data_IF_406847094539
#
_entry.id   IF_406847094539
#
_cell.length_a   1.000
_cell.length_b   1.000
_cell.length_c   1.000
_cell.angle_alpha   90.00
_cell.angle_beta   90.00
_cell.angle_gamma   90.00
#
_symmetry.space_group_name_H-M   'P 1'
#
loop_
_entity.id
_entity.type
_entity.pdbx_description
1 polymer ?
#
# COMPACT_ATOMS: atom_id res chain seq x y z
N UNK A 1 -4.64 15.59 -32.78
CA UNK A 1 -4.85 13.78 -33.12
C UNK A 1 -5.35 13.38 -31.90
N UNK A 2 -6.60 12.64 -31.46
CA UNK A 2 -6.91 12.38 -30.27
C UNK A 2 -6.45 11.07 -30.48
N UNK A 3 -5.66 10.61 -29.32
CA UNK A 3 -5.70 9.65 -28.88
C UNK A 3 -6.37 8.83 -28.04
N UNK A 4 -7.25 8.02 -28.48
CA UNK A 4 -7.98 7.17 -27.47
C UNK A 4 -7.26 6.38 -26.64
N UNK A 5 -6.62 6.61 -25.93
CA UNK A 5 -5.85 5.11 -25.13
C UNK A 5 -7.32 4.20 -24.42
N UNK A 6 -7.60 3.40 -25.20
CA UNK A 6 -8.08 2.31 -25.04
C UNK A 6 -7.65 1.47 -23.69
N UNK A 7 -7.76 2.18 -22.71
CA UNK A 7 -7.91 1.39 -21.38
C UNK A 7 -8.56 0.02 -21.35
N UNK A 8 -7.97 -1.06 -21.69
CA UNK A 8 -9.09 -1.91 -21.98
C UNK A 8 -9.53 -2.33 -20.26
N UNK A 9 -10.24 -2.02 -19.94
CA UNK A 9 -11.34 -2.71 -18.55
C UNK A 9 -10.87 -3.77 -18.51
N UNK A 10 -10.02 -4.77 -18.02
CA UNK A 10 -10.19 -6.05 -17.64
C UNK A 10 -11.48 -6.22 -16.57
N UNK A 11 -12.63 -6.21 -17.29
CA UNK A 11 -13.56 -6.91 -16.16
C UNK A 11 -13.41 -8.40 -15.98
N UNK A 12 -12.31 -8.42 -14.55
CA UNK A 12 -12.27 -9.88 -14.09
C UNK A 12 -13.73 -10.04 -13.54
N UNK A 13 -14.22 -10.79 -14.24
CA UNK A 13 -15.91 -11.06 -14.01
C UNK A 13 -15.53 -12.17 -12.63
N UNK A 14 -15.46 -11.39 -11.50
CA UNK A 14 -15.91 -12.75 -10.44
C UNK A 14 -16.86 -13.68 -10.28
N UNK A 15 -16.39 -14.34 -11.17
CA UNK A 15 -17.23 -15.80 -11.05
C UNK A 15 -17.31 -16.43 -9.89
N UNK A 16 -18.35 -16.16 -8.81
CA UNK A 16 -18.57 -17.15 -7.46
C UNK A 16 -18.48 -18.96 -7.57
N UNK A 17 -16.61 -18.46 -6.91
CA UNK A 17 -16.55 -19.92 -6.72
C UNK A 17 -17.44 -20.67 -6.21
N UNK A 18 -18.09 -21.53 -6.67
CA UNK A 18 -18.93 -22.59 -5.96
C UNK A 18 -18.17 -23.83 -5.28
N UNK A 19 -18.32 -23.67 -4.28
CA UNK A 19 -17.25 -24.50 -3.22
C UNK A 19 -17.67 -25.88 -3.25
N UNK A 20 -16.74 -26.46 -4.08
CA UNK A 20 -16.60 -27.80 -4.35
C UNK A 20 -17.14 -28.70 -3.05
N UNK A 21 -17.74 -29.57 -2.94
CA UNK A 21 -18.51 -30.51 -1.60
C UNK A 21 -17.68 -30.83 -0.90
N UNK A 22 -16.40 -30.99 -1.22
CA UNK A 22 -14.91 -31.54 -0.80
C UNK A 22 -13.94 -31.01 0.06
N UNK A 23 -13.72 -29.68 0.49
CA UNK A 23 -12.88 -29.09 0.96
C UNK A 23 -13.02 -29.34 2.43
N UNK A 24 -11.75 -29.98 2.99
CA UNK A 24 -11.50 -30.39 4.35
C UNK A 24 -11.82 -28.97 5.44
N UNK A 25 -12.44 -28.91 6.62
CA UNK A 25 -12.66 -28.10 7.48
C UNK A 25 -11.76 -28.30 8.41
N UNK A 26 -10.41 -27.84 9.24
CA UNK A 26 -9.66 -28.34 10.64
C UNK A 26 -10.36 -26.41 11.23
N UNK A 27 -11.23 -27.12 12.21
CA UNK A 27 -11.00 -26.41 13.39
C UNK A 27 -10.01 -26.42 14.45
N UNK A 28 -9.37 -25.19 14.82
CA UNK A 28 -8.61 -25.08 15.59
C UNK A 28 -8.55 -25.33 16.78
N UNK A 29 -9.70 -25.42 17.75
CA UNK A 29 -9.53 -26.48 18.93
C UNK A 29 -9.47 -27.60 18.72
N UNK A 30 -10.12 -28.60 17.65
CA UNK A 30 -9.78 -29.92 17.19
C UNK A 30 -8.38 -30.23 17.48
N UNK A 31 -7.04 -28.94 16.72
CA UNK A 31 -5.89 -29.27 17.02
C UNK A 31 -5.23 -28.59 18.97
N UNK A 32 -5.96 -28.49 19.72
CA UNK A 32 -5.46 -28.07 21.24
C UNK A 32 -5.65 -26.31 21.04
N UNK A 33 -6.10 -25.57 20.39
CA UNK A 33 -6.20 -24.12 20.45
C UNK A 33 -7.52 -23.94 21.77
N UNK A 34 -6.62 -22.50 22.49
CA UNK A 34 -7.94 -22.30 23.23
C UNK A 34 -8.50 -21.26 23.56
N UNK A 35 -7.87 -20.35 22.50
CA UNK A 35 -8.54 -18.72 22.02
C UNK A 35 -9.05 -18.45 23.22
N UNK A 36 -8.05 -18.06 24.57
CA UNK A 36 -8.27 -17.36 25.84
C UNK A 36 -7.84 -15.91 26.04
N UNK A 37 -7.30 -15.88 24.99
CA UNK A 37 -6.42 -14.10 24.88
C UNK A 37 -5.25 -14.66 25.93
N UNK A 38 -4.66 -15.88 26.40
CA UNK A 38 -3.42 -15.76 27.26
C UNK A 38 -2.50 -16.84 26.36
N UNK A 39 -3.50 -17.99 26.16
CA UNK A 39 -2.01 -19.45 26.04
C UNK A 39 -1.79 -19.26 23.95
N UNK A 40 -0.63 -19.49 24.16
CA UNK A 40 -0.19 -19.42 22.74
C UNK A 40 -0.24 -20.13 22.06
N UNK A 41 -1.53 -20.20 21.09
CA UNK A 41 -2.44 -21.03 19.85
C UNK A 41 -1.60 -21.61 18.75
N UNK A 42 -0.03 -20.71 18.91
CA UNK A 42 0.43 -20.32 17.64
C UNK A 42 0.48 -22.17 17.16
N UNK A 43 1.14 -23.48 17.65
CA UNK A 43 0.84 -25.03 17.38
C UNK A 43 0.16 -25.04 16.78
N UNK A 44 -0.98 -24.92 17.46
CA UNK A 44 -2.54 -25.36 17.50
C UNK A 44 -2.68 -25.28 16.09
N UNK A 45 -2.80 -23.85 15.50
CA UNK A 45 -3.23 -23.41 14.83
C UNK A 45 -2.07 -23.68 13.27
N UNK A 46 -0.89 -24.05 13.54
CA UNK A 46 0.02 -24.41 12.71
C UNK A 46 -0.37 -25.49 11.87
N UNK A 47 -0.61 -26.59 12.73
CA UNK A 47 -1.07 -27.87 13.04
C UNK A 47 -2.48 -28.13 12.26
N UNK A 48 -3.05 -26.81 12.94
CA UNK A 48 -4.85 -26.91 11.88
C UNK A 48 -4.24 -26.80 9.73
N UNK A 49 -3.27 -25.72 10.18
CA UNK A 49 -3.04 -25.25 8.44
C UNK A 49 -2.44 -26.58 8.12
N UNK A 50 -1.21 -27.19 8.51
CA UNK A 50 -0.65 -28.08 8.05
C UNK A 50 -1.71 -29.52 7.34
N UNK A 51 -2.48 -29.49 8.49
CA UNK A 51 -3.30 -30.97 8.16
C UNK A 51 -4.60 -30.51 7.40
N UNK A 52 -4.79 -29.51 7.12
CA UNK A 52 -5.60 -29.46 5.84
C UNK A 52 -5.09 -29.32 4.43
N UNK A 53 -4.18 -28.21 4.06
CA UNK A 53 -2.72 -28.53 3.48
C UNK A 53 -2.71 -29.65 2.55
N UNK A 54 -2.63 -31.07 3.71
CA UNK A 54 -2.18 -31.84 3.18
C UNK A 54 -3.07 -32.56 2.71
N UNK A 55 -4.50 -32.23 2.67
CA UNK A 55 -5.71 -32.61 2.09
C UNK A 55 -5.87 -32.29 0.71
N UNK A 56 -6.14 -33.20 -0.37
CA UNK A 56 -6.02 -33.43 -1.56
C UNK A 56 -6.52 -31.81 -2.78
N UNK A 57 -7.57 -31.26 -1.93
CA UNK A 57 -8.16 -30.24 -2.40
C UNK A 57 -8.16 -29.10 -1.18
N UNK A 58 -7.07 -28.80 -0.45
CA UNK A 58 -6.69 -28.00 0.47
C UNK A 58 -8.02 -27.94 1.70
N UNK A 59 -7.75 -26.94 2.16
CA UNK A 59 -9.11 -26.86 3.22
C UNK A 59 -9.57 -25.61 3.88
N UNK A 60 -10.59 -25.39 4.63
CA UNK A 60 -10.61 -24.10 5.81
C UNK A 60 -10.59 -24.31 7.07
N UNK A 61 -9.49 -23.52 7.34
CA UNK A 61 -8.84 -23.37 8.64
C UNK A 61 -9.59 -22.72 9.26
N UNK A 62 -10.32 -22.50 10.38
CA UNK A 62 -11.58 -22.42 11.25
C UNK A 62 -11.08 -21.89 12.39
N UNK A 63 -11.33 -20.14 12.70
CA UNK A 63 -10.93 -19.75 14.14
C UNK A 63 -12.48 -19.19 14.30
N UNK A 64 -12.86 -19.74 15.22
CA UNK A 64 -14.36 -19.13 15.71
C UNK A 64 -14.16 -18.85 17.53
N UNK A 65 -15.30 -18.15 18.23
CA UNK A 65 -14.91 -17.52 19.48
C UNK A 65 -13.77 -17.30 20.50
N UNK A 66 -14.26 -16.12 20.51
CA UNK A 66 -12.47 -15.79 21.39
C UNK A 66 -11.21 -15.28 21.28
N UNK A 67 -10.13 -14.99 21.35
CA UNK A 67 -9.16 -14.70 20.79
C UNK A 67 -7.84 -15.39 21.04
N UNK A 68 -7.70 -15.71 19.79
CA UNK A 68 -6.07 -16.79 19.42
C UNK A 68 -5.13 -15.76 19.09
N UNK A 69 -4.27 -15.99 20.88
CA UNK A 69 -2.76 -15.15 20.51
C UNK A 69 -1.65 -16.27 20.19
N UNK A 70 -1.28 -16.08 19.41
CA UNK A 70 0.00 -16.69 18.11
C UNK A 70 1.21 -15.79 18.16
N UNK A 71 2.03 -16.27 18.16
CA UNK A 71 3.91 -16.19 17.28
C UNK A 71 3.26 -16.20 15.92
N UNK A 72 4.48 -16.06 14.78
CA UNK A 72 4.07 -16.18 13.16
C UNK A 72 3.21 -17.36 12.99
N UNK A 73 2.61 -17.35 11.73
CA UNK A 73 1.66 -18.49 11.16
C UNK A 73 2.17 -18.43 9.96
N UNK A 74 2.19 -19.83 9.12
CA UNK A 74 2.38 -19.88 7.96
C UNK A 74 1.30 -20.53 7.05
N UNK A 75 0.84 -19.91 6.31
CA UNK A 75 -0.31 -20.46 5.28
C UNK A 75 0.01 -21.45 4.20
N UNK A 76 -0.34 -22.42 3.59
CA UNK A 76 -0.34 -23.13 2.06
C UNK A 76 -1.25 -23.33 1.25
N UNK A 77 -0.08 -23.29 0.18
CA UNK A 77 -1.74 -23.73 -1.19
C UNK A 77 -2.57 -24.17 -1.07
N UNK A 78 -3.58 -23.80 -0.96
CA UNK A 78 -5.61 -23.88 -1.37
C UNK A 78 -6.24 -23.83 0.21
N UNK A 79 -5.27 -22.87 1.10
CA UNK A 79 -6.28 -22.84 2.12
C UNK A 79 -6.73 -21.72 2.15
N UNK A 80 -7.98 -21.61 3.25
CA UNK A 80 -8.60 -20.61 3.69
C UNK A 80 -8.19 -20.60 5.07
N UNK A 81 -8.07 -19.15 5.10
CA UNK A 81 -7.77 -18.66 6.83
C UNK A 81 -9.47 -18.45 7.21
N UNK A 82 -10.27 -19.01 8.21
CA UNK A 82 -11.70 -17.83 8.02
C UNK A 82 -11.29 -17.93 9.57
N UNK A 83 -11.85 -16.47 9.85
CA UNK A 83 -11.29 -15.90 11.54
C UNK A 83 -13.10 -15.59 11.85
N UNK A 84 -13.86 -16.24 12.35
CA UNK A 84 -15.17 -15.86 12.24
C UNK A 84 -15.36 -14.55 12.60
N UNK A 85 -16.75 -13.96 12.57
CA UNK A 85 -16.72 -12.64 13.30
C UNK A 85 -16.91 -12.67 14.66
N UNK A 86 -16.52 -11.53 15.40
CA UNK A 86 -15.96 -11.97 17.00
C UNK A 86 -14.60 -12.44 17.39
N UNK A 87 -14.39 -13.16 16.63
CA UNK A 87 -12.60 -13.71 16.98
C UNK A 87 -11.85 -13.10 16.62
N UNK A 88 -10.94 -12.82 17.18
CA UNK A 88 -9.27 -12.34 16.87
C UNK A 88 -8.23 -13.15 17.39
N UNK A 89 -7.53 -13.28 15.86
CA UNK A 89 -6.25 -13.87 16.07
C UNK A 89 -5.26 -12.51 16.57
N UNK A 90 -4.88 -12.48 17.39
CA UNK A 90 -3.63 -11.80 17.79
C UNK A 90 -2.86 -12.14 18.10
N UNK A 91 -1.30 -11.30 17.64
CA UNK A 91 -0.14 -11.42 17.70
C UNK A 91 0.23 -11.32 19.23
N UNK A 92 1.61 -12.16 19.39
CA UNK A 92 2.47 -12.27 20.64
C UNK A 92 2.95 -11.15 20.87
N UNK A 93 2.58 -10.00 21.67
CA UNK A 93 3.78 -9.45 22.43
C UNK A 93 5.05 -9.58 22.67
N UNK A 94 5.24 -10.90 22.71
CA UNK A 94 7.11 -11.19 23.18
C UNK A 94 7.67 -11.52 21.62
N UNK A 95 8.39 -10.28 21.47
CA UNK A 95 9.38 -10.28 20.51
C UNK A 95 9.82 -11.83 20.22
N UNK A 96 10.55 -12.74 21.23
CA UNK A 96 11.04 -13.79 20.94
C UNK A 96 10.56 -14.72 20.26
N UNK A 97 9.38 -14.56 19.77
CA UNK A 97 8.37 -15.43 19.50
C UNK A 97 8.21 -15.07 17.70
N UNK A 98 8.82 -14.22 17.35
CA UNK A 98 9.32 -13.85 15.73
C UNK A 98 10.75 -14.16 15.37
N UNK A 99 10.71 -15.64 14.78
CA UNK A 99 12.01 -15.75 14.25
C UNK A 99 12.65 -14.80 13.10
N UNK A 100 14.17 -14.30 13.27
CA UNK A 100 15.02 -13.79 12.36
C UNK A 100 15.06 -14.29 11.28
N UNK A 101 14.97 -14.11 9.95
CA UNK A 101 15.00 -14.71 8.73
C UNK A 101 15.33 -12.97 7.44
N UNK A 102 15.43 -13.78 6.64
CA UNK A 102 15.48 -12.74 5.49
C UNK A 102 14.07 -12.04 4.83
N UNK A 103 14.39 -11.22 4.68
CA UNK A 103 12.88 -10.51 4.41
C UNK A 103 12.54 -9.41 2.91
N UNK A 104 11.96 -9.09 1.73
CA UNK A 104 12.74 -8.62 0.84
C UNK A 104 13.74 -7.97 0.38
N UNK A 105 14.75 -9.18 0.31
CA UNK A 105 16.11 -9.51 0.35
C UNK A 105 16.89 -8.49 1.67
N UNK A 106 16.66 -8.40 2.85
CA UNK A 106 17.37 -7.84 3.85
C UNK A 106 17.15 -8.84 4.98
N UNK A 107 17.84 -8.30 6.37
CA UNK A 107 17.32 -8.98 7.18
C UNK A 107 16.29 -8.56 7.90
N UNK A 108 15.32 -9.28 8.23
CA UNK A 108 13.44 -8.95 8.70
C UNK A 108 13.54 -9.81 9.99
N UNK A 109 12.00 -9.83 10.21
CA UNK A 109 11.69 -10.97 10.76
C UNK A 109 10.31 -11.59 9.94
N UNK A 110 10.24 -12.86 10.76
CA UNK A 110 8.95 -13.36 9.97
C UNK A 110 7.52 -12.43 10.49
N UNK A 111 6.95 -12.33 9.15
CA UNK A 111 5.59 -12.03 8.93
C UNK A 111 4.28 -12.51 10.06
N UNK A 112 3.52 -12.07 10.75
CA UNK A 112 2.73 -12.33 11.40
C UNK A 112 1.74 -13.68 10.95
N UNK A 113 1.07 -13.21 9.92
CA UNK A 113 0.64 -13.93 9.21
C UNK A 113 1.10 -14.07 7.53
N UNK A 114 1.57 -15.39 7.30
CA UNK A 114 2.79 -15.07 5.99
C UNK A 114 2.19 -16.09 5.19
N UNK A 115 2.65 -16.39 3.79
CA UNK A 115 2.95 -17.78 3.15
C UNK A 115 3.99 -17.21 2.02
N UNK A 116 4.51 -18.01 1.31
CA UNK A 116 5.67 -18.32 0.29
C UNK A 116 5.60 -19.40 -0.54
N UNK A 117 5.75 -18.57 -1.73
CA UNK A 117 5.08 -19.68 -2.85
C UNK A 117 4.09 -20.50 -3.23
N UNK A 118 2.96 -19.90 -2.61
CA UNK A 118 1.97 -21.00 -2.61
C UNK A 118 0.91 -20.05 -3.74
N UNK A 119 -0.65 -20.76 -3.60
CA UNK A 119 -1.89 -20.41 -4.21
C UNK A 119 -2.92 -20.87 -3.71
N UNK A 120 -3.54 -19.68 -4.47
CA UNK A 120 -5.06 -20.31 -4.09
C UNK A 120 -5.37 -20.24 -2.72
N UNK A 121 -5.39 -18.86 -2.19
CA UNK A 121 -5.35 -18.21 -0.86
C UNK A 121 -6.36 -17.31 -0.47
N UNK A 122 -7.15 -17.46 0.80
CA UNK A 122 -8.49 -16.76 0.85
C UNK A 122 -7.89 -16.33 2.62
N UNK A 123 -8.21 -15.39 2.84
CA UNK A 123 -8.56 -15.12 4.25
C UNK A 123 -10.07 -14.01 4.76
N UNK A 124 -10.59 -14.50 5.43
CA UNK A 124 -12.37 -14.52 5.31
C UNK A 124 -12.66 -14.46 6.65
N UNK A 125 -13.89 -14.06 7.10
CA UNK A 125 -15.07 -14.53 7.83
C UNK A 125 -15.49 -13.51 9.14
N UNK A 126 -14.74 -12.22 8.98
CA UNK A 126 -15.70 -11.15 9.35
C UNK A 126 -14.80 -10.50 10.72
N UNK A 127 -13.69 -11.55 11.21
CA UNK A 127 -12.99 -11.49 12.54
C UNK A 127 -11.64 -10.46 12.13
N UNK A 128 -10.82 -10.19 12.89
CA UNK A 128 -9.79 -9.89 12.92
C UNK A 128 -8.69 -10.21 13.35
N UNK A 129 -7.63 -9.75 12.49
CA UNK A 129 -6.07 -10.24 12.65
C UNK A 129 -5.80 -8.71 13.30
N UNK A 130 -4.96 -8.67 14.39
CA UNK A 130 -4.73 -7.78 15.23
C UNK A 130 -2.92 -8.30 15.47
N UNK A 131 -1.92 -7.08 14.81
CA UNK A 131 -0.65 -7.64 15.01
C UNK A 131 -0.14 -7.14 16.72
N UNK A 132 -1.07 -6.51 17.15
CA UNK A 132 -0.56 -6.25 18.48
C UNK A 132 0.87 -5.55 18.86
N UNK A 133 0.92 -4.64 17.83
CA UNK A 133 2.50 -3.86 17.54
C UNK A 133 2.86 -3.06 18.25
N UNK A 134 2.23 -2.49 19.30
CA UNK A 134 2.15 -1.33 20.11
C UNK A 134 4.07 -1.71 20.72
N UNK A 135 4.70 -2.69 21.31
CA UNK A 135 5.72 -2.88 21.70
C UNK A 135 6.65 -2.53 20.84
N UNK A 136 6.30 -2.42 19.82
CA UNK A 136 7.57 -2.76 18.13
C UNK A 136 7.39 -1.02 18.23
N UNK A 137 6.59 -0.35 18.32
CA UNK A 137 6.51 0.80 18.16
C UNK A 137 7.49 1.55 18.59
N UNK A 138 7.06 1.62 20.23
CA UNK A 138 7.69 2.00 21.17
C UNK A 138 9.23 1.66 20.80
N UNK A 139 9.64 0.74 20.92
CA UNK A 139 10.80 0.24 20.67
C UNK A 139 11.53 1.18 19.44
N UNK A 140 10.80 1.04 18.29
CA UNK A 140 11.55 1.78 16.97
C UNK A 140 11.94 3.27 17.02
N UNK A 141 10.61 4.10 17.97
CA UNK A 141 10.74 5.13 18.54
C UNK A 141 11.92 5.44 19.17
N UNK A 142 12.17 4.76 20.63
CA UNK A 142 13.06 5.17 21.37
C UNK A 142 14.08 5.13 20.50
N UNK A 143 14.29 3.73 19.42
CA UNK A 143 15.60 3.72 18.29
C UNK A 143 16.24 4.64 18.04
N UNK A 144 15.15 4.87 17.11
CA UNK A 144 14.87 6.68 16.49
C UNK A 144 15.53 8.21 17.03
N UNK A 145 14.72 8.01 18.29
CA UNK A 145 14.97 9.35 19.13
C UNK A 145 16.63 8.85 19.56
N UNK A 146 17.18 7.89 19.90
CA UNK A 146 18.56 7.64 20.40
C UNK A 146 19.62 8.00 18.97
N UNK A 147 18.83 7.78 17.53
CA UNK A 147 19.55 8.05 16.72
C UNK A 147 20.69 6.70 16.20
N UNK A 148 19.63 5.74 16.96
CA UNK A 148 20.28 4.06 17.03
C UNK A 148 20.41 3.43 15.39
N UNK A 149 19.18 4.03 15.01
CA UNK A 149 18.78 3.41 13.77
C UNK A 149 17.43 4.42 13.22
N UNK A 150 17.48 4.35 11.43
CA UNK A 150 16.11 5.26 11.06
C UNK A 150 15.16 4.02 11.21
N UNK A 151 14.11 5.01 10.31
CA UNK A 151 12.79 4.57 10.61
C UNK A 151 12.10 2.97 10.04
N UNK A 152 13.17 2.53 9.32
CA UNK A 152 13.05 1.59 8.58
C UNK A 152 13.49 0.19 9.38
N UNK A 153 13.69 0.55 10.69
CA UNK A 153 14.18 -0.73 11.76
C UNK A 153 13.64 -2.09 11.87
N UNK A 154 13.94 -2.78 10.89
CA UNK A 154 13.02 -4.16 11.07
C UNK A 154 12.21 -5.01 12.22
N UNK A 155 10.80 -4.72 11.61
CA UNK A 155 9.65 -5.38 12.38
C UNK A 155 8.96 -6.47 11.65
N UNK A 156 8.02 -7.02 12.67
CA UNK A 156 7.22 -8.08 11.59
C UNK A 156 6.45 -7.37 10.88
N UNK A 157 6.25 -7.89 10.10
CA UNK A 157 5.02 -7.36 9.44
C UNK A 157 3.89 -8.28 9.51
N UNK A 158 2.86 -7.43 9.21
CA UNK A 158 1.07 -8.40 9.35
C UNK A 158 0.78 -9.52 8.72
N UNK A 159 0.58 -9.21 7.40
CA UNK A 159 0.36 -10.26 6.50
C UNK A 159 1.07 -9.85 4.95
N UNK A 160 1.53 -11.14 4.90
CA UNK A 160 2.26 -10.69 3.47
C UNK A 160 2.12 -11.81 3.11
N UNK A 161 2.32 -11.79 1.54
CA UNK A 161 1.86 -13.19 0.90
C UNK A 161 3.76 -12.94 -0.73
N UNK A 162 4.52 -13.89 -0.10
CA UNK A 162 6.09 -13.55 -0.60
C UNK A 162 5.43 -14.41 -1.80
N UNK A 163 5.78 -14.32 -3.51
CA UNK A 163 5.80 -15.19 -4.50
C UNK A 163 4.35 -16.04 -4.83
N UNK A 164 3.18 -15.47 -4.10
CA UNK A 164 2.01 -16.33 -4.10
C UNK A 164 1.21 -15.85 -5.67
N UNK A 165 0.35 -16.88 -5.75
CA UNK A 165 -0.67 -15.95 -7.03
C UNK A 165 -2.28 -17.14 -6.24
N UNK A 166 -3.04 -15.81 -6.93
CA UNK A 166 -4.78 -16.08 -6.39
C UNK A 166 -4.90 -15.82 -5.04
N UNK A 167 -4.80 -14.80 -4.59
CA UNK A 167 -4.88 -14.36 -3.20
C UNK A 167 -5.78 -13.52 -3.25
N UNK A 168 -6.79 -13.86 -1.98
CA UNK A 168 -8.04 -12.70 -1.55
C UNK A 168 -8.04 -12.50 -0.05
N UNK A 169 -8.43 -11.21 0.00
CA UNK A 169 -8.55 -11.33 1.90
C UNK A 169 -10.20 -10.26 1.30
N UNK A 170 -10.83 -10.80 2.27
CA UNK A 170 -12.27 -10.26 1.84
C UNK A 170 -12.84 -10.36 3.33
N UNK A 171 -13.47 -9.08 3.41
CA UNK A 171 -14.69 -8.49 4.64
C UNK A 171 -13.72 -9.09 5.93
N UNK A 172 -12.67 -8.75 6.20
CA UNK A 172 -11.59 -8.59 7.46
C UNK A 172 -11.42 -7.38 8.24
N UNK A 173 -10.98 -7.41 9.68
CA UNK A 173 -10.54 -6.46 9.67
C UNK A 173 -8.82 -6.76 10.03
N UNK A 174 -7.86 -6.00 9.59
CA UNK A 174 -6.25 -5.67 10.03
C UNK A 174 -5.86 -4.86 10.61
N UNK A 175 -5.46 -4.82 11.76
CA UNK A 175 -4.94 -3.90 12.40
C UNK A 175 -3.49 -3.93 13.24
N UNK A 176 -2.96 -3.05 13.56
CA UNK A 176 -1.92 -2.93 14.83
C UNK A 176 -0.85 -3.91 14.29
N UNK A 177 -0.40 -3.79 12.60
CA UNK A 177 1.16 -4.55 13.01
C UNK A 177 2.16 -3.72 13.24
N UNK A 178 2.93 -4.91 13.63
CA UNK A 178 4.24 -4.23 14.10
C UNK A 178 5.23 -3.08 13.13
N UNK A 179 4.68 -3.35 11.92
CA UNK A 179 5.02 -2.74 10.57
C UNK A 179 3.58 -2.87 9.52
N UNK A 180 4.40 -2.56 8.12
CA UNK A 180 3.43 -2.77 7.45
C UNK A 180 1.87 -4.10 7.32
N UNK A 181 1.00 -3.48 7.05
CA UNK A 181 -0.13 -4.53 7.85
C UNK A 181 -0.23 -5.37 6.79
N UNK A 182 -0.63 -5.33 5.16
CA UNK A 182 -1.15 -5.75 4.20
C UNK A 182 0.16 -5.82 2.98
N UNK A 183 0.93 -6.98 2.85
CA UNK A 183 1.77 -6.55 1.91
C UNK A 183 1.99 -7.85 1.06
N UNK A 184 1.22 -7.46 -0.47
CA UNK A 184 1.31 -8.59 -1.61
C UNK A 184 2.94 -8.23 -1.72
N UNK A 185 3.97 -9.24 -2.12
CA UNK A 185 5.60 -9.18 -2.66
C UNK A 185 5.66 -9.84 -3.93
N UNK A 186 6.24 -9.64 -4.90
CA UNK A 186 6.12 -10.72 -6.21
C UNK A 186 4.70 -11.56 -6.45
N UNK A 187 3.85 -10.95 -5.88
CA UNK A 187 2.37 -11.94 -6.16
C UNK A 187 1.43 -11.34 -6.93
N UNK A 188 1.09 -12.15 -7.84
CA UNK A 188 0.10 -12.66 -8.94
C UNK A 188 -1.13 -12.49 -8.96
N UNK A 189 -2.24 -11.78 -9.37
CA UNK A 189 -3.88 -12.40 -8.75
C UNK A 189 -4.24 -11.67 -7.42
N UNK A 190 -4.44 -10.32 -6.53
CA UNK A 190 -4.53 -10.38 -5.11
C UNK A 190 -5.95 -9.48 -5.78
N UNK A 191 -6.69 -10.00 -4.41
CA UNK A 191 -8.14 -8.78 -4.40
C UNK A 191 -8.00 -8.77 -2.80
N UNK A 192 -8.31 -7.58 -2.74
CA UNK A 192 -8.41 -7.13 -1.01
C UNK A 192 -9.80 -5.88 -0.74
N UNK A 193 -10.74 -6.42 -0.81
CA UNK A 193 -12.25 -6.33 -0.77
C UNK A 193 -12.89 -6.32 0.37
N UNK A 194 -14.21 -5.28 0.85
CA UNK A 194 -14.66 -5.02 1.88
C UNK A 194 -13.99 -5.19 3.19
N UNK A 195 -12.86 -4.60 3.73
CA UNK A 195 -11.77 -5.17 4.54
C UNK A 195 -11.43 -3.78 5.24
N UNK A 196 -11.04 -3.29 6.26
CA UNK A 196 -10.65 -2.69 7.28
C UNK A 196 -9.44 -2.37 7.66
N UNK A 197 -8.49 -1.74 7.32
CA UNK A 197 -7.08 -1.38 7.92
C UNK A 197 -6.55 -0.76 8.66
N UNK A 198 -6.52 -0.90 10.03
CA UNK A 198 -6.12 0.03 11.26
C UNK A 198 -4.82 -0.13 11.78
N UNK A 199 -4.60 1.20 12.43
CA UNK A 199 -3.63 1.20 13.48
C UNK A 199 -3.61 2.95 13.77
N UNK A 200 -3.19 3.38 14.85
CA UNK A 200 -2.81 4.38 15.73
C UNK A 200 -2.15 5.41 14.68
N UNK A 201 -2.78 6.38 14.82
CA UNK A 201 -2.60 7.06 13.26
C UNK A 201 -1.30 7.97 13.44
N UNK A 202 0.07 7.85 14.94
CA UNK A 202 0.73 8.25 14.86
C UNK A 202 2.16 6.94 14.92
N UNK A 203 1.44 5.56 14.96
CA UNK A 203 2.16 4.60 14.58
C UNK A 203 3.31 4.48 13.83
N UNK A 204 4.92 4.35 13.45
CA UNK A 204 5.34 4.12 12.80
C UNK A 204 5.28 2.93 11.81
N UNK A 205 5.30 3.47 10.57
CA UNK A 205 5.30 2.32 9.05
C UNK A 205 4.41 1.19 9.18
N UNK A 206 3.26 1.80 9.53
CA UNK A 206 1.89 1.02 9.76
C UNK A 206 0.76 1.39 8.09
N UNK A 207 1.93 1.16 6.90
CA UNK A 207 1.29 1.53 6.14
C UNK A 207 0.38 -0.06 5.66
N UNK A 208 -0.88 0.83 5.20
CA UNK A 208 -2.23 -0.35 5.25
C UNK A 208 -2.03 -1.28 4.36
N UNK A 209 -1.78 -1.12 2.86
CA UNK A 209 -1.75 -1.93 1.82
C UNK A 209 -0.29 -1.50 0.87
N UNK A 210 0.77 -2.79 1.00
CA UNK A 210 2.04 -2.08 0.42
C UNK A 210 1.74 -3.25 -1.25
N UNK A 211 1.01 -3.35 -2.08
CA UNK A 211 1.30 -3.92 -3.52
C UNK A 211 2.95 -3.51 -3.85
N UNK A 212 3.50 -4.73 -3.90
CA UNK A 212 5.12 -4.50 -3.95
C UNK A 212 5.84 -5.56 -5.13
N UNK A 213 6.04 -5.02 -6.18
CA UNK A 213 6.58 -5.93 -7.27
C UNK A 213 5.35 -6.66 -7.76
N UNK A 214 4.34 -6.39 -7.60
CA UNK A 214 2.90 -7.21 -7.45
C UNK A 214 2.50 -6.98 -8.48
N UNK A 215 1.41 -7.78 -9.15
CA UNK A 215 1.08 -7.83 -10.09
C UNK A 215 -0.37 -7.96 -10.76
N UNK A 216 -1.70 -7.15 -11.09
CA UNK A 216 -2.92 -7.77 -11.23
C UNK A 216 -3.83 -7.70 -9.52
N UNK A 217 -3.87 -6.55 -9.00
CA UNK A 217 -4.04 -5.99 -8.05
C UNK A 217 -5.23 -5.54 -8.03
N UNK A 218 -6.35 -5.79 -7.13
CA UNK A 218 -7.19 -4.88 -6.86
C UNK A 218 -7.63 -4.89 -5.58
N UNK A 219 -7.65 -3.51 -5.13
CA UNK A 219 -8.47 -3.03 -3.84
C UNK A 219 -9.43 -2.51 -4.09
N UNK A 220 -10.20 -2.65 -3.29
CA UNK A 220 -11.49 -2.28 -3.45
C UNK A 220 -12.52 -2.40 -2.13
N UNK A 221 -13.58 -1.15 -2.01
CA UNK A 221 -13.89 -0.69 -1.03
C UNK A 221 -13.60 -0.90 0.68
N UNK A 222 -12.16 -0.25 0.44
CA UNK A 222 -11.22 -0.31 1.61
C UNK A 222 -11.40 0.43 2.60
N UNK A 223 -11.21 0.45 3.57
CA UNK A 223 -11.45 1.50 4.86
C UNK A 223 -10.07 1.68 5.40
N UNK A 224 -9.19 2.64 5.26
CA UNK A 224 -7.61 2.67 5.61
C UNK A 224 -7.72 3.69 6.60
N UNK A 225 -7.25 3.80 8.00
CA UNK A 225 -7.28 4.57 9.07
C UNK A 225 -6.01 4.01 9.88
N UNK A 226 -4.83 4.82 9.40
CA UNK A 226 -3.22 4.40 9.78
C UNK A 226 -1.78 5.43 10.36
N UNK A 227 -1.20 4.70 10.36
CA UNK A 227 -0.22 5.91 10.73
C UNK A 227 0.82 6.02 9.53
N UNK A 228 1.09 5.80 8.29
CA UNK A 228 1.57 5.70 7.06
C UNK A 228 0.97 5.64 6.16
N UNK A 229 1.40 5.39 5.23
CA UNK A 229 0.65 5.25 3.73
C UNK A 229 -0.26 4.47 3.61
N UNK A 230 -1.73 4.96 3.49
CA UNK A 230 -3.11 3.90 3.29
C UNK A 230 -3.34 3.13 1.98
N UNK A 231 -2.46 3.61 1.02
CA UNK A 231 -2.09 2.67 0.09
C UNK A 231 -0.41 3.31 -0.56
N UNK A 232 0.62 1.79 -0.59
CA UNK A 232 1.48 2.50 -0.94
C UNK A 232 2.11 1.42 -2.42
N UNK A 233 2.36 1.85 -3.55
CA UNK A 233 2.60 1.07 -4.71
C UNK A 233 4.26 1.20 -4.57
N UNK A 234 4.82 -0.22 -4.50
CA UNK A 234 6.19 -0.35 -4.65
C UNK A 234 6.93 -1.22 -5.36
N UNK A 235 7.87 -1.15 -5.76
CA UNK A 235 8.95 -2.08 -6.37
C UNK A 235 10.34 -1.93 -5.95
N UNK A 236 11.20 -3.07 -5.73
CA UNK A 236 12.48 -3.16 -5.72
C UNK A 236 12.59 -1.76 -4.55
N UNK A 237 14.02 -1.66 -3.93
CA UNK A 237 14.29 -1.78 -2.99
C UNK A 237 15.41 -0.08 -2.99
N UNK A 238 15.87 0.69 -2.00
CA UNK A 238 16.67 1.88 -2.62
C UNK A 238 17.80 1.31 -2.54
N UNK A 239 18.75 1.84 -3.49
CA UNK A 239 20.23 1.36 -3.54
C UNK A 239 20.03 -0.28 -4.53
N UNK A 240 18.82 -0.33 -4.59
CA UNK A 240 18.12 -2.28 -5.49
C UNK A 240 19.51 -1.85 -6.08
N UNK A 241 20.29 -3.28 -6.44
CA UNK A 241 21.51 -3.81 -7.16
C UNK A 241 20.66 -4.30 -8.72
N UNK A 242 19.23 -4.81 -8.28
CA UNK A 242 18.09 -5.29 -9.56
C UNK A 242 18.65 -7.10 -9.72
N UNK A 243 17.98 -7.56 -10.63
CA UNK A 243 16.61 -7.14 -11.65
C UNK A 243 15.76 -6.72 -10.57
N UNK A 244 14.52 -6.27 -10.42
CA UNK A 244 13.34 -5.04 -9.65
C UNK A 244 12.46 -5.90 -10.88
N UNK A 245 10.92 -6.24 -10.69
CA UNK A 245 9.42 -6.55 -11.41
C UNK A 245 9.22 -5.17 -11.16
N UNK A 246 8.39 -5.12 -11.98
CA UNK A 246 7.39 -3.27 -11.45
C UNK A 246 6.21 -4.39 -10.67
N UNK A 247 5.78 -3.06 -10.20
CA UNK A 247 4.45 -3.49 -9.80
C UNK A 247 3.20 -2.67 -11.00
N UNK A 248 2.52 -3.77 -11.51
CA UNK A 248 1.66 -3.04 -12.96
C UNK A 248 0.16 -3.88 -12.84
N UNK A 249 -0.32 -3.09 -13.21
CA UNK A 249 -1.99 -3.40 -13.42
C UNK A 249 -2.89 -3.68 -11.81
N UNK A 250 -2.92 -2.49 -11.47
CA UNK A 250 -3.18 -2.25 -10.13
C UNK A 250 -4.34 -1.35 -10.02
N UNK A 251 -5.61 -2.19 -9.73
CA UNK A 251 -6.93 -0.91 -9.60
C UNK A 251 -7.58 -0.72 -8.14
N UNK A 252 -7.21 0.64 -7.62
CA UNK A 252 -8.00 0.71 -6.32
C UNK A 252 -9.32 1.88 -6.52
N UNK A 253 -10.22 1.35 -6.00
CA UNK A 253 -11.29 1.91 -5.71
C UNK A 253 -12.46 1.88 -4.90
N UNK A 254 -13.32 2.49 -4.43
CA UNK A 254 -13.82 2.45 -3.90
C UNK A 254 -13.86 2.88 -2.67
N UNK A 255 -12.59 3.38 -2.31
CA UNK A 255 -11.83 3.14 -0.78
C UNK A 255 -12.29 4.77 -0.20
N UNK A 256 -12.04 4.67 1.39
CA UNK A 256 -11.85 5.73 2.14
C UNK A 256 -10.66 5.42 3.01
N UNK A 257 -10.24 6.59 2.79
CA UNK A 257 -8.79 7.12 3.75
C UNK A 257 -8.55 7.84 4.38
N UNK A 258 -8.63 7.66 6.23
CA UNK A 258 -8.89 8.66 6.99
C UNK A 258 -7.80 9.23 8.04
N UNK A 259 -6.84 9.04 8.12
CA UNK A 259 -5.42 9.33 8.51
C UNK A 259 -4.56 8.39 7.55
N UNK A 260 -3.42 8.98 7.92
CA UNK A 260 -2.33 8.61 7.23
C UNK A 260 -1.55 9.64 5.86
N UNK A 261 -0.87 8.72 5.46
CA UNK A 261 -0.12 9.46 4.16
C UNK A 261 -0.70 9.27 2.79
N UNK A 262 -2.19 8.89 2.33
CA UNK A 262 -2.73 8.80 1.72
C UNK A 262 -2.46 7.99 0.55
N UNK A 263 -2.56 8.14 -0.47
CA UNK A 263 -2.24 7.12 -2.06
C UNK A 263 -1.10 7.32 -2.66
N UNK A 264 -0.20 6.68 -2.33
CA UNK A 264 1.12 6.92 -2.22
C UNK A 264 1.90 5.59 -3.95
N UNK A 265 2.20 6.24 -4.99
CA UNK A 265 2.63 5.72 -5.64
C UNK A 265 4.61 5.67 -5.40
N UNK A 266 5.16 4.82 -4.41
CA UNK A 266 6.63 4.75 -4.13
C UNK A 266 6.90 4.67 -2.46
N UNK A 267 7.85 4.90 -1.88
CA UNK A 267 9.27 6.11 -2.84
C UNK A 267 10.01 4.87 -3.49
N UNK A 268 9.58 3.23 -3.22
CA UNK A 268 11.05 2.23 -3.62
C UNK A 268 10.04 2.01 -4.85
N UNK A 269 11.03 2.09 -6.18
CA UNK A 269 10.23 2.25 -7.50
C UNK A 269 11.32 1.98 -8.61
N UNK A 270 12.29 1.39 -7.71
CA UNK A 270 14.03 0.56 -8.59
C UNK A 270 12.97 -0.43 -9.90
N UNK A 271 11.96 -1.06 -9.46
CA UNK A 271 11.48 -1.82 -10.69
C UNK A 271 10.51 -1.43 -11.59
N UNK A 272 10.02 -0.01 -10.88
CA UNK A 272 8.85 0.87 -11.76
C UNK A 272 7.12 0.44 -11.27
N UNK A 273 6.43 1.40 -11.57
CA UNK A 273 5.23 1.01 -11.16
C UNK A 273 4.51 1.79 -13.16
N UNK A 274 3.46 0.81 -13.20
CA UNK A 274 2.63 1.18 -14.73
C UNK A 274 1.09 0.36 -14.52
N UNK A 275 0.59 1.33 -15.17
CA UNK A 275 -0.86 0.53 -15.74
C UNK A 275 -1.59 1.02 -14.18
N UNK A 276 -2.07 1.65 -13.52
CA UNK A 276 -2.71 1.77 -12.19
C UNK A 276 -3.85 2.91 -11.96
N UNK A 277 -4.78 2.54 -11.71
CA UNK A 277 -6.09 2.93 -12.13
C UNK A 277 -6.82 3.16 -10.17
N UNK A 278 -6.95 4.34 -10.03
CA UNK A 278 -7.20 5.10 -8.87
C UNK A 278 -8.88 5.24 -8.68
N UNK A 279 -9.78 5.25 -8.42
CA UNK A 279 -10.96 5.84 -8.49
C UNK A 279 -11.94 5.65 -7.78
N UNK A 280 -12.78 6.74 -7.40
CA UNK A 280 -13.69 6.82 -6.70
C UNK A 280 -13.71 6.87 -5.45
N UNK A 281 -12.10 7.64 -5.07
CA UNK A 281 -11.71 7.35 -3.55
C UNK A 281 -11.99 9.17 -2.36
N UNK A 282 -12.23 8.55 -1.34
CA UNK A 282 -12.24 9.95 -0.43
C UNK A 282 -10.99 10.02 0.48
N UNK A 283 -10.79 11.10 0.74
CA UNK A 283 -9.71 11.24 1.82
C UNK A 283 -9.90 12.18 2.50
N UNK A 284 -10.01 12.32 4.01
CA UNK A 284 -10.14 12.35 4.84
C UNK A 284 -9.19 12.62 6.15
N UNK A 285 -8.44 14.03 6.26
CA UNK A 285 -7.45 14.31 7.57
C UNK A 285 -6.26 13.36 7.15
N UNK A 286 -5.90 13.24 5.70
CA UNK A 286 -4.30 12.48 5.03
C UNK A 286 -3.63 13.53 5.22
N UNK A 287 -2.42 13.31 5.11
CA UNK A 287 -1.41 13.57 5.39
C UNK A 287 -1.09 14.44 3.36
N UNK A 288 -1.30 13.55 2.86
CA UNK A 288 -1.43 13.94 1.12
C UNK A 288 -2.81 12.90 0.97
N UNK A 289 -3.09 13.31 -0.19
CA UNK A 289 -4.31 12.81 -1.28
C UNK A 289 -3.33 11.87 -1.98
N UNK A 290 -3.08 12.46 -3.38
CA UNK A 290 -2.28 11.40 -4.34
C UNK A 290 -0.92 11.96 -4.01
N UNK A 291 0.04 10.72 -3.98
CA UNK A 291 1.11 10.97 -3.49
C UNK A 291 2.14 10.20 -4.86
N UNK A 292 3.06 10.63 -5.82
CA UNK A 292 3.85 9.86 -6.34
C UNK A 292 5.34 10.58 -6.20
N UNK A 293 6.31 9.57 -5.26
CA UNK A 293 7.44 9.70 -4.82
C UNK A 293 8.54 9.08 -5.29
N UNK A 294 9.51 9.43 -5.37
CA UNK A 294 10.79 8.68 -5.80
C UNK A 294 12.05 9.79 -5.34
N UNK A 295 13.47 9.04 -6.12
CA UNK A 295 14.37 9.71 -5.89
C UNK A 295 15.44 8.88 -6.69
N UNK A 296 16.82 9.80 -6.92
CA UNK A 296 17.63 8.87 -8.15
C UNK A 296 18.26 7.67 -7.90
N UNK A 297 18.27 7.62 -5.95
CA UNK A 297 18.74 6.15 -5.60
C UNK A 297 17.25 5.23 -5.69
N UNK A 298 16.48 4.96 -6.22
CA UNK A 298 15.40 4.26 -6.17
C UNK A 298 14.10 3.91 -7.28
N UNK A 299 14.05 4.98 -8.25
CA UNK A 299 13.68 5.05 -9.45
C UNK A 299 13.74 3.88 -10.92
N UNK A 300 12.80 4.15 -11.83
CA UNK A 300 12.42 3.43 -12.76
C UNK A 300 11.49 3.97 -13.53
N UNK A 301 10.76 3.66 -14.64
CA UNK A 301 9.86 4.04 -15.69
C UNK A 301 8.48 3.96 -14.49
N UNK A 302 7.62 4.67 -14.46
CA UNK A 302 6.46 5.02 -13.52
C UNK A 302 5.35 6.14 -14.53
N UNK A 303 4.95 5.06 -14.89
CA UNK A 303 3.44 5.81 -16.09
C UNK A 303 2.06 4.94 -16.19
N UNK A 304 1.20 6.01 -16.93
CA UNK A 304 -0.30 5.13 -17.14
C UNK A 304 -0.47 4.99 -15.68
N UNK A 305 -0.80 6.07 -15.53
CA UNK A 305 -1.45 6.30 -13.75
C UNK A 305 -2.48 7.18 -14.17
N UNK A 306 -3.59 6.76 -13.64
CA UNK A 306 -4.66 7.54 -13.50
C UNK A 306 -5.80 7.53 -12.41
N UNK A 307 -5.81 8.55 -12.08
CA UNK A 307 -6.18 9.22 -10.32
C UNK A 307 -7.98 9.85 -10.79
N UNK A 308 -9.11 9.60 -10.73
CA UNK A 308 -10.66 10.02 -11.55
C UNK A 308 -11.35 9.80 -10.28
N UNK A 309 -12.39 10.98 -9.95
CA UNK A 309 -13.46 10.94 -9.58
C UNK A 309 -13.03 11.26 -7.96
N UNK A 310 -12.18 11.57 -7.72
CA UNK A 310 -11.12 11.86 -6.18
C UNK A 310 -12.42 12.99 -5.40
N UNK A 311 -12.20 12.74 -4.14
CA UNK A 311 -12.57 13.77 -3.12
C UNK A 311 -11.59 13.45 -1.83
N UNK A 312 -10.94 15.33 -1.49
CA UNK A 312 -10.51 15.53 -0.56
C UNK A 312 -10.99 16.18 0.80
N UNK A 313 -10.81 15.73 1.85
CA UNK A 313 -11.46 16.96 2.99
C UNK A 313 -10.53 16.95 4.06
N UNK A 314 -9.81 18.45 4.55
CA UNK A 314 -8.58 18.42 5.37
C UNK A 314 -7.35 17.81 4.82
N UNK A 315 -7.24 17.27 3.76
CA UNK A 315 -5.51 16.71 3.17
C UNK A 315 -4.82 17.92 3.26
N UNK A 316 -3.76 17.50 3.91
CA UNK A 316 -2.82 18.28 4.27
C UNK A 316 -1.84 18.56 2.77
N UNK A 317 -1.66 17.87 1.96
CA UNK A 317 -0.93 18.55 0.15
C UNK A 317 -2.00 17.64 -0.40
N UNK A 318 -2.88 18.30 -1.39
CA UNK A 318 -3.88 17.15 -2.17
C UNK A 318 -3.09 16.73 -3.32
N UNK A 319 -2.12 17.24 -3.68
CA UNK A 319 -1.21 16.28 -4.99
C UNK A 319 0.12 16.35 -4.89
N UNK A 320 0.92 15.49 -4.68
CA UNK A 320 1.96 15.34 -4.92
C UNK A 320 2.79 14.77 -5.67
N UNK A 321 3.67 15.29 -6.38
CA UNK A 321 4.48 14.35 -7.71
C UNK A 321 6.02 14.82 -7.18
N UNK A 322 6.69 14.05 -6.84
CA UNK A 322 7.54 14.75 -6.09
C UNK A 322 9.41 13.58 -6.94
N UNK A 323 10.26 13.67 -7.51
CA UNK A 323 11.86 13.29 -7.80
C UNK A 323 12.59 13.40 -6.56
N UNK A 324 12.51 14.48 -5.61
CA UNK A 324 12.93 14.19 -4.42
C UNK A 324 13.12 14.20 -3.07
N UNK A 325 12.38 12.75 -3.16
CA UNK A 325 12.19 12.65 -1.89
C UNK A 325 13.16 11.67 -1.09
N UNK A 326 13.43 11.55 0.20
CA UNK A 326 12.53 11.94 1.30
C UNK A 326 12.69 13.33 1.63
N UNK A 327 13.50 14.40 0.34
CA UNK A 327 13.75 15.73 0.79
C UNK A 327 12.93 16.96 0.27
N UNK A 328 12.85 17.69 0.56
CA UNK A 328 11.29 18.13 -0.24
C UNK A 328 12.62 19.09 -1.34
N UNK A 329 11.91 19.30 -2.30
CA UNK A 329 12.33 20.19 -3.52
C UNK A 329 12.78 21.54 -3.44
N UNK A 330 14.64 21.23 -3.92
CA UNK A 330 15.83 22.39 -3.34
C UNK A 330 15.29 23.97 -3.65
N UNK A 331 15.03 24.75 -3.24
CA UNK A 331 15.39 26.19 -3.65
C UNK A 331 16.22 26.77 -4.87
N UNK A 332 15.85 27.22 -5.82
CA UNK A 332 17.22 27.79 -7.10
C UNK A 332 17.51 26.75 -7.86
N UNK A 333 18.27 26.71 -8.78
CA UNK A 333 18.87 26.57 -10.00
C UNK A 333 19.37 24.79 -9.49
N UNK A 334 19.17 23.68 -9.97
CA UNK A 334 19.38 22.52 -9.91
C UNK A 334 19.96 21.87 -10.69
N UNK A 335 21.44 21.21 -10.31
CA UNK A 335 21.82 20.90 -11.57
C UNK A 335 21.70 19.32 -11.90
N UNK A 336 21.97 19.25 -13.34
CA UNK A 336 21.44 17.99 -13.60
C UNK A 336 22.23 16.52 -13.63
N UNK A 337 21.90 15.49 -13.35
CA UNK A 337 22.53 14.61 -12.69
C UNK A 337 22.70 13.20 -14.04
N UNK A 338 24.09 12.41 -13.96
CA UNK A 338 23.99 11.51 -14.96
C UNK A 338 22.46 10.47 -15.10
N UNK A 339 21.86 9.98 -16.16
CA UNK A 339 20.92 9.02 -16.06
C UNK A 339 21.74 7.83 -16.14
N UNK A 340 20.76 6.94 -15.08
CA UNK A 340 21.29 6.07 -14.49
C UNK A 340 20.21 4.58 -14.47
N UNK A 341 20.50 3.49 -13.70
CA UNK A 341 19.50 2.62 -14.03
C UNK A 341 17.72 2.85 -12.67
N UNK A 342 18.69 3.95 -11.93
CA UNK A 342 17.84 3.97 -10.64
C UNK A 342 17.00 5.60 -10.99
N UNK A 343 17.12 6.53 -12.02
CA UNK A 343 16.78 7.46 -12.47
C UNK A 343 15.28 7.32 -12.59
N UNK A 344 14.06 8.14 -11.59
CA UNK A 344 13.01 7.99 -12.07
C UNK A 344 12.04 8.60 -13.32
N UNK A 345 11.75 8.21 -14.09
CA UNK A 345 10.45 8.92 -15.28
C UNK A 345 9.18 8.72 -14.80
N UNK A 346 8.81 9.68 -14.59
CA UNK A 346 7.50 10.00 -14.51
C UNK A 346 6.83 10.43 -15.77
N UNK A 347 6.00 9.98 -16.43
CA UNK A 347 4.86 10.30 -17.57
C UNK A 347 3.78 9.24 -17.76
N UNK A 348 3.04 10.02 -18.05
CA UNK A 348 1.50 9.72 -18.83
C UNK A 348 0.30 9.53 -17.82
N UNK A 349 0.37 10.78 -16.57
CA UNK A 349 -0.15 10.59 -15.54
C UNK A 349 -1.60 11.47 -15.51
N UNK A 350 -2.77 11.01 -15.66
CA UNK A 350 -3.66 11.67 -15.22
C UNK A 350 -4.39 11.85 -14.16
N UNK A 351 -4.94 13.09 -13.85
CA UNK A 351 -5.71 13.47 -12.48
C UNK A 351 -6.53 13.78 -13.04
N UNK A 352 -8.08 13.31 -12.93
CA UNK A 352 -9.45 13.47 -13.44
C UNK A 352 -10.63 13.72 -12.46
N UNK A 353 -11.45 14.92 -12.85
CA UNK A 353 -12.43 15.21 -11.53
C UNK A 353 -11.97 15.14 -9.88
N UNK A 354 -11.04 16.13 -9.82
CA UNK A 354 -10.74 16.05 -8.51
C UNK A 354 -11.30 17.19 -7.72
N UNK A 355 -11.57 17.19 -6.26
CA UNK A 355 -12.24 17.99 -5.43
C UNK A 355 -11.72 18.14 -4.00
N UNK A 356 -10.98 18.98 -3.62
CA UNK A 356 -10.25 19.27 -2.17
C UNK A 356 -10.63 20.55 -1.86
N UNK A 357 -10.99 20.42 -0.21
CA UNK A 357 -11.22 21.51 0.13
C UNK A 357 -10.04 21.30 1.91
N UNK A 358 -10.36 22.64 2.11
CA UNK A 358 -9.54 22.66 3.57
C UNK A 358 -7.88 22.21 3.73
N UNK A 359 -7.23 22.18 1.87
CA UNK A 359 -6.15 21.82 2.11
C UNK A 359 -5.26 22.69 2.65
N UNK A 360 -3.79 21.94 3.29
CA UNK A 360 -2.67 23.42 3.77
C UNK A 360 -2.28 23.18 1.98
N UNK A 361 -1.70 22.87 1.49
CA UNK A 361 -1.10 22.61 0.11
C UNK A 361 -2.17 22.57 -0.99
N UNK A 362 -2.35 23.24 -2.13
CA UNK A 362 -2.89 22.14 -3.31
C UNK A 362 -2.19 21.42 -3.97
N UNK A 363 -0.87 21.56 -3.85
CA UNK A 363 0.07 20.89 -4.69
C UNK A 363 1.58 21.00 -5.06
N UNK A 364 2.56 19.93 -5.24
CA UNK A 364 3.36 20.41 -5.97
C UNK A 364 3.69 18.82 -7.12
N UNK A 365 4.33 19.68 -8.16
CA UNK A 365 4.70 18.95 -9.10
C UNK A 365 5.82 19.29 -10.22
N UNK A 366 7.37 18.50 -9.18
CA UNK A 366 8.63 18.37 -9.74
C UNK A 366 9.27 17.15 -9.88
N UNK A 367 9.80 17.88 -11.09
CA UNK A 367 10.57 16.31 -11.88
C UNK A 367 12.34 16.83 -11.50
N UNK A 368 13.14 16.33 -11.97
CA UNK A 368 14.53 16.15 -12.27
C UNK A 368 14.64 17.03 -13.42
N UNK A 369 15.94 17.98 -13.19
CA UNK A 369 16.29 18.52 -14.34
C UNK A 369 16.78 17.63 -16.03
N UNK A 370 16.91 16.55 -15.17
CA UNK A 370 17.72 15.26 -16.09
C UNK A 370 16.25 14.51 -16.53
N UNK A 371 15.41 13.93 -15.86
CA UNK A 371 14.36 13.29 -15.55
C UNK A 371 12.78 13.98 -15.46
N UNK A 372 12.57 14.95 -16.25
CA UNK A 372 11.11 16.20 -15.80
C UNK A 372 10.33 15.10 -16.12
N UNK A 373 9.45 15.47 -15.15
CA UNK A 373 7.75 14.71 -15.75
C UNK A 373 7.28 14.99 -16.75
N UNK A 374 6.94 14.24 -17.82
CA UNK A 374 6.04 13.97 -18.59
C UNK A 374 5.06 13.92 -18.59
N UNK A 375 3.81 14.70 -19.58
CA UNK A 375 2.60 14.40 -19.88
C UNK A 375 1.69 14.09 -19.27
N UNK A 376 2.03 15.17 -17.80
CA UNK A 376 0.77 15.12 -16.84
C UNK A 376 -0.39 16.19 -16.85
N UNK A 377 -1.66 15.46 -16.84
CA UNK A 377 -3.07 16.41 -17.43
C UNK A 377 -3.56 16.14 -16.04
N UNK A 378 -4.16 17.52 -15.48
CA UNK A 378 -5.22 17.81 -14.54
C UNK A 378 -6.45 18.25 -15.03
N UNK A 379 -7.50 17.69 -15.34
CA UNK A 379 -8.58 17.79 -15.74
C UNK A 379 -10.06 17.93 -15.26
N UNK A 380 -10.47 18.94 -15.01
CA UNK A 380 -11.82 19.12 -14.12
C UNK A 380 -10.93 19.08 -12.90
N UNK A 381 -10.22 20.07 -12.31
CA UNK A 381 -9.79 19.55 -10.77
C UNK A 381 -9.87 21.51 -10.37
N UNK A 382 -10.75 21.06 -9.09
CA UNK A 382 -10.88 22.10 -7.82
C UNK A 382 -10.62 22.07 -6.71
N UNK A 383 -9.17 22.65 -6.46
CA UNK A 383 -8.72 22.65 -4.80
C UNK A 383 -9.02 24.09 -4.02
N UNK A 384 -8.96 24.08 -2.72
CA UNK A 384 -9.23 24.91 -2.08
C UNK A 384 -8.08 24.82 -0.77
N UNK A 385 -6.97 25.76 -0.49
CA UNK A 385 -5.77 25.15 0.39
C UNK A 385 -5.45 26.57 0.67
N UNK A 386 -4.51 26.72 1.45
CA UNK A 386 -3.48 27.61 2.25
C UNK A 386 -2.84 28.20 1.30
N UNK A 387 -2.45 27.13 0.49
CA UNK A 387 -1.13 27.53 -0.36
C UNK A 387 -0.98 26.87 -1.83
N UNK A 388 -0.99 27.30 -3.03
CA UNK A 388 -1.14 26.78 -4.15
C UNK A 388 0.15 25.49 -4.50
N UNK A 389 -0.43 25.77 -5.84
CA UNK A 389 0.56 24.63 -6.73
C UNK A 389 1.89 24.87 -7.05
N UNK A 390 2.93 24.17 -6.90
CA UNK A 390 3.79 24.59 -7.45
C UNK A 390 4.82 23.71 -8.53
N UNK A 391 4.82 24.29 -9.94
CA UNK A 391 5.37 23.43 -10.80
C UNK A 391 6.46 23.77 -11.42
N UNK A 392 7.41 22.58 -11.30
CA UNK A 392 8.79 22.56 -11.71
C UNK A 392 9.26 21.52 -12.49
N UNK A 393 10.37 21.67 -13.50
CA UNK A 393 10.40 20.06 -14.53
C UNK A 393 9.51 19.29 -14.80
N UNK A 394 8.57 19.86 -15.73
CA UNK A 394 7.67 19.18 -15.99
C UNK A 394 6.78 19.97 -16.91
N UNK A 395 6.14 18.77 -17.75
CA UNK A 395 4.91 19.11 -18.90
C UNK A 395 4.07 18.83 -18.35
N UNK A 396 2.91 19.86 -18.25
CA UNK A 396 1.57 19.49 -17.39
C UNK A 396 0.43 20.29 -18.28
N UNK A 397 -0.68 19.76 -18.59
CA UNK A 397 -1.58 20.21 -19.16
C UNK A 397 -3.04 20.59 -17.98
N UNK A 398 -3.36 21.59 -18.31
CA UNK A 398 -4.32 21.86 -17.11
C UNK A 398 -6.20 22.30 -17.92
N UNK A 399 -6.82 21.61 -18.13
CA UNK A 399 -7.94 21.47 -18.62
C UNK A 399 -9.17 21.81 -17.78
N UNK A 400 -9.77 22.86 -17.22
CA UNK A 400 -10.37 23.16 -16.51
C UNK A 400 -9.77 22.62 -15.02
N UNK A 401 -8.97 23.31 -14.34
CA UNK A 401 -8.32 23.45 -13.13
C UNK A 401 -8.38 24.47 -12.46
N UNK A 402 -8.91 24.82 -11.55
CA UNK A 402 -8.85 26.14 -10.68
C UNK A 402 -7.95 25.30 -9.31
N UNK A 403 -7.57 26.61 -8.72
CA UNK A 403 -6.46 26.15 -7.79
C UNK A 403 -6.96 27.69 -6.66
N UNK A 404 -7.60 27.90 -5.49
CA UNK A 404 -7.92 28.94 -4.52
C UNK A 404 -6.70 28.75 -3.52
N UNK A 405 -6.05 29.72 -3.85
CA UNK A 405 -4.69 29.84 -1.94
C UNK A 405 -5.40 30.94 -1.56
N UNK A 406 -5.39 30.55 -0.57
CA UNK A 406 -5.67 31.93 0.60
C UNK A 406 -4.13 33.11 0.54
N UNK A 407 -3.43 32.10 0.60
CA UNK A 407 -1.95 32.91 0.41
C UNK A 407 -1.23 32.83 -0.61
N UNK A 408 -0.53 33.76 -1.44
CA UNK A 408 0.15 33.61 -2.87
C UNK A 408 -0.83 33.27 -3.72
N UNK A 409 -0.28 32.95 -5.12
CA UNK A 409 -0.77 32.78 -6.26
C UNK A 409 -1.21 31.40 -6.36
N UNK A 410 -2.58 30.83 -7.07
CA UNK A 410 -2.87 29.37 -6.73
C UNK A 410 -1.79 28.44 -7.48
N UNK A 411 -1.69 29.17 -8.74
CA UNK A 411 -0.87 27.91 -9.58
C UNK A 411 0.58 29.13 -9.58
N UNK A 412 1.66 28.04 -9.41
CA UNK A 412 2.93 28.89 -9.81
C UNK A 412 4.01 28.07 -10.77
N UNK A 413 4.07 28.56 -11.73
CA UNK A 413 5.01 27.87 -12.42
C UNK A 413 6.50 28.22 -12.65
N UNK A 414 7.41 27.63 -12.56
CA UNK A 414 8.67 27.68 -12.81
C UNK A 414 9.20 28.23 -14.04
N UNK A 415 10.61 28.82 -14.72
CA UNK A 415 10.67 28.92 -15.70
C UNK A 415 10.88 27.36 -16.56
N UNK A 416 11.36 26.50 -15.62
CA UNK A 416 12.13 25.43 -15.70
C UNK A 416 10.41 24.44 -16.63
N UNK A 417 9.29 24.62 -16.11
CA UNK A 417 8.51 23.79 -16.31
C UNK A 417 7.56 24.52 -17.94
N UNK A 418 6.78 23.76 -18.46
CA UNK A 418 6.15 24.19 -19.63
C UNK A 418 4.15 23.42 -19.52
N UNK A 419 3.92 24.53 -19.35
CA UNK A 419 2.13 24.25 -18.59
C UNK A 419 1.51 24.63 -20.03
N UNK A 420 0.47 23.90 -20.47
CA UNK A 420 -0.33 24.12 -21.44
C UNK A 420 -1.93 24.57 -20.56
N UNK A 421 -2.50 25.28 -20.74
CA UNK A 421 -3.52 25.45 -20.45
C UNK A 421 -4.85 25.71 -21.34
N UNK A 422 -5.80 25.16 -21.29
CA UNK A 422 -6.96 24.56 -22.22
C UNK A 422 -8.45 24.63 -21.41
#
# INVERSE_FOLDING_TARGET
>A
MRFVALVGVVALAAAPRVWAASAKTCDVRAFGAKGDGTTKDTAAIQKAIDTCAAHKNGGVVKLSGGTFLSGPIVLKSNITLNIAEGTTLLGSPDHADYPKKTEFRGPGYQAFVGAVNAENLTITGGGVIDGNGKSWWDEARHQKDAGLLGSENSRPRGVVFDHCKHVRIEGMTVQNAAMWQIVPYYTDDVVIRDTKVLADPHSPNTDAIDPFSSTNVVIERVLADVGDDDVAVKSGMVNSPGPDAPSKNIVIRDCTFLHGHGLSIGSELAGGAQNILAERITFKGTDNGIRIKSNRDRGADVSHLVFKDITMEDVKTAVLVSEYYPKAYPEGEVSAAPIGRLTPFFHDIEIENLKATGSKQAGVIVGLPEAPVKTIVLKNVDIQAQTGMKIAYAQATLDHVTVTAVEGEGITVSPTATVTKQ
#
